data_IF_195026419585
#
_entry.id   IF_195026419585
#
_cell.length_a   1.000
_cell.length_b   1.000
_cell.length_c   1.000
_cell.angle_alpha   90.00
_cell.angle_beta   90.00
_cell.angle_gamma   90.00
#
_symmetry.space_group_name_H-M   'P 1'
#
loop_
_entity.id
_entity.type
_entity.pdbx_description
1 polymer ?
#
# COMPACT_ATOMS: atom_id res chain seq x y z
N UNK A 1 28.52 2.77 -13.13
CA UNK A 1 28.66 1.64 -13.48
C UNK A 1 28.96 0.91 -11.93
N UNK A 2 27.39 0.04 -12.23
CA UNK A 2 27.57 -0.72 -11.42
C UNK A 2 27.06 -0.14 -9.95
N UNK A 3 25.30 0.22 -10.17
CA UNK A 3 24.10 0.04 -9.10
C UNK A 3 23.58 -1.54 -8.59
N UNK A 4 24.24 -2.26 -8.83
CA UNK A 4 23.34 -3.36 -8.84
C UNK A 4 24.12 -4.10 -7.22
N UNK A 5 24.26 -4.13 -6.60
CA UNK A 5 25.40 -5.01 -5.85
C UNK A 5 24.29 -5.52 -4.64
N UNK A 6 23.23 -4.62 -3.59
CA UNK A 6 22.33 -4.38 -2.40
C UNK A 6 21.05 -4.92 -3.03
N UNK A 7 20.94 -5.73 -4.21
CA UNK A 7 19.31 -6.27 -4.35
C UNK A 7 19.32 -7.59 -4.26
N UNK A 8 20.33 -8.17 -4.43
CA UNK A 8 20.36 -9.60 -5.01
C UNK A 8 20.83 -10.72 -3.19
N UNK A 9 19.67 -10.79 -2.65
CA UNK A 9 19.86 -12.02 -1.67
C UNK A 9 18.33 -12.40 -1.10
N UNK A 10 18.06 -13.15 -2.27
CA UNK A 10 17.04 -13.71 -1.96
C UNK A 10 17.12 -15.13 -1.69
N UNK A 11 16.88 -16.07 -0.39
CA UNK A 11 16.18 -16.93 0.64
C UNK A 11 17.41 -17.93 0.04
N UNK A 12 17.80 -19.13 1.02
CA UNK A 12 17.62 -19.93 1.26
C UNK A 12 17.51 -20.43 3.05
N UNK A 13 16.87 -21.10 3.27
CA UNK A 13 16.25 -21.69 4.55
C UNK A 13 17.27 -22.93 4.77
N UNK A 14 18.02 -23.22 5.65
CA UNK A 14 18.43 -24.84 6.02
C UNK A 14 18.34 -24.30 7.99
N UNK A 15 17.24 -25.31 8.47
CA UNK A 15 17.65 -25.88 9.67
C UNK A 15 18.54 -27.02 9.77
N UNK A 16 19.19 -26.83 10.64
CA UNK A 16 20.29 -28.16 11.44
C UNK A 16 20.51 -27.69 12.60
N UNK A 17 19.83 -28.76 13.11
CA UNK A 17 20.08 -28.56 14.89
C UNK A 17 21.17 -28.98 15.11
N UNK A 18 20.85 -29.02 16.92
CA UNK A 18 22.17 -29.68 18.20
C UNK A 18 22.37 -30.61 17.97
N UNK A 19 23.61 -31.15 18.15
CA UNK A 19 24.87 -31.88 19.10
C UNK A 19 25.93 -31.81 19.04
N UNK A 20 26.33 -31.28 20.11
CA UNK A 20 27.52 -32.14 20.63
C UNK A 20 28.43 -30.93 21.87
N UNK A 21 28.67 -31.66 23.40
CA UNK A 21 29.21 -31.47 24.38
C UNK A 21 31.27 -31.84 23.53
N UNK A 22 31.74 -30.20 23.60
CA UNK A 22 33.20 -30.46 23.90
C UNK A 22 33.42 -29.89 25.51
N UNK A 23 33.96 -30.95 26.17
CA UNK A 23 34.59 -30.73 27.33
C UNK A 23 36.40 -30.61 27.27
N UNK A 24 36.39 -29.34 26.72
CA UNK A 24 38.08 -28.76 26.38
C UNK A 24 38.60 -27.93 27.41
N UNK A 25 38.93 -28.06 27.99
CA UNK A 25 40.18 -27.55 29.08
C UNK A 25 40.95 -26.78 28.15
N UNK A 26 40.11 -25.51 27.37
CA UNK A 26 41.49 -24.86 26.72
C UNK A 26 40.83 -23.24 26.85
N UNK A 27 41.24 -22.55 27.40
CA UNK A 27 41.77 -20.79 27.12
C UNK A 27 40.71 -19.70 26.96
N UNK A 28 40.26 -19.08 28.01
CA UNK A 28 39.25 -18.05 27.66
C UNK A 28 39.17 -17.19 25.88
N UNK A 29 39.56 -18.38 25.31
CA UNK A 29 39.01 -17.81 23.86
C UNK A 29 37.29 -17.18 23.83
N UNK A 30 37.04 -16.37 23.76
CA UNK A 30 35.33 -15.98 23.28
C UNK A 30 34.66 -16.42 22.19
N UNK A 31 33.69 -16.79 21.82
CA UNK A 31 33.44 -16.89 20.38
C UNK A 31 32.25 -16.01 20.27
N UNK A 32 32.42 -14.72 19.44
CA UNK A 32 31.04 -14.44 18.77
C UNK A 32 30.25 -14.95 17.81
N UNK A 33 29.07 -14.76 17.64
CA UNK A 33 28.34 -16.01 16.96
C UNK A 33 27.10 -15.01 16.96
N UNK A 34 25.84 -15.69 15.83
CA UNK A 34 25.05 -14.74 15.71
C UNK A 34 24.63 -14.17 14.01
N UNK A 35 24.09 -13.57 13.55
CA UNK A 35 23.57 -12.55 12.63
C UNK A 35 22.40 -12.34 11.96
N UNK A 36 21.36 -12.61 13.51
CA UNK A 36 20.36 -12.57 12.44
C UNK A 36 19.64 -11.11 12.84
N UNK A 37 19.11 -10.41 11.65
CA UNK A 37 18.41 -9.11 11.10
C UNK A 37 17.19 -9.08 11.77
N UNK A 38 16.80 -8.21 12.60
CA UNK A 38 15.34 -7.95 12.76
C UNK A 38 14.76 -7.36 11.56
N UNK A 39 13.50 -7.39 10.96
CA UNK A 39 12.76 -6.34 10.30
C UNK A 39 12.64 -5.38 10.70
N UNK A 40 12.40 -3.86 10.01
CA UNK A 40 11.36 -3.19 10.30
C UNK A 40 9.90 -3.09 10.33
N UNK A 41 9.84 -3.02 11.86
CA UNK A 41 9.00 -3.56 12.09
C UNK A 41 8.14 -3.01 14.26
N UNK A 42 6.69 -3.49 14.40
CA UNK A 42 6.46 -3.24 15.36
C UNK A 42 7.33 -4.34 16.32
N UNK A 43 7.79 -2.90 17.33
CA UNK A 43 8.61 -3.74 18.75
C UNK A 43 8.06 -5.44 19.03
N UNK A 44 7.15 -5.68 18.93
CA UNK A 44 6.32 -6.71 19.68
C UNK A 44 6.50 -7.98 18.91
N UNK A 45 7.23 -8.46 17.79
CA UNK A 45 7.71 -9.34 17.29
C UNK A 45 9.03 -9.65 16.50
N UNK A 46 10.04 -9.85 17.59
CA UNK A 46 10.80 -10.44 17.27
C UNK A 46 11.33 -11.34 16.22
N UNK A 47 10.39 -11.17 14.93
CA UNK A 47 10.90 -12.00 13.67
C UNK A 47 11.83 -11.82 13.15
N UNK A 48 12.99 -12.62 12.81
CA UNK A 48 14.50 -12.28 12.88
C UNK A 48 13.99 -12.82 11.23
N UNK A 49 14.42 -12.01 10.03
CA UNK A 49 13.97 -12.34 8.85
C UNK A 49 15.14 -13.14 7.61
N UNK A 50 16.42 -12.38 8.02
CA UNK A 50 17.73 -12.24 7.45
C UNK A 50 18.51 -12.64 8.65
N UNK A 51 19.84 -13.53 7.43
CA UNK A 51 21.03 -13.50 8.56
C UNK A 51 21.94 -12.77 7.62
N UNK A 52 22.75 -12.08 8.15
CA UNK A 52 24.19 -11.53 7.71
C UNK A 52 24.87 -12.24 6.81
N UNK A 53 25.32 -12.21 5.75
CA UNK A 53 26.27 -13.12 4.57
C UNK A 53 26.91 -13.25 4.90
N UNK A 54 28.12 -14.35 4.77
CA UNK A 54 29.66 -14.46 4.87
C UNK A 54 30.38 -13.83 4.33
N UNK A 55 31.34 -13.06 4.90
CA UNK A 55 31.65 -11.82 4.07
C UNK A 55 31.49 -10.73 5.05
N UNK A 56 30.22 -10.40 5.40
CA UNK A 56 29.78 -9.79 6.08
C UNK A 56 31.25 -9.04 7.53
N UNK A 57 31.26 -7.53 7.40
CA UNK A 57 31.85 -7.14 8.04
C UNK A 57 31.50 -6.23 9.38
N UNK A 58 31.82 -6.07 10.85
CA UNK A 58 31.51 -5.49 11.32
C UNK A 58 32.54 -4.82 12.62
N UNK A 59 32.21 -3.74 13.19
CA UNK A 59 33.35 -3.04 14.20
C UNK A 59 32.95 -3.57 15.73
N UNK A 60 33.28 -3.82 16.31
CA UNK A 60 33.07 -4.51 17.88
C UNK A 60 33.71 -3.17 18.60
N UNK A 61 32.95 -2.77 19.67
CA UNK A 61 33.22 -2.37 20.78
C UNK A 61 32.49 -2.73 22.19
N UNK A 62 33.38 -2.77 23.16
CA UNK A 62 33.11 -3.44 24.43
C UNK A 62 33.82 -2.96 25.59
N UNK A 63 33.27 -3.21 26.68
CA UNK A 63 33.75 -2.29 28.10
C UNK A 63 33.33 -3.27 29.05
N UNK A 64 34.70 -3.29 30.08
CA UNK A 64 34.08 -4.45 31.40
C UNK A 64 35.12 -5.32 31.25
N UNK A 65 34.45 -6.54 31.42
CA UNK A 65 35.03 -7.67 31.28
C UNK A 65 36.04 -8.07 29.91
N UNK A 66 35.44 -7.19 29.08
CA UNK A 66 36.08 -7.84 27.62
C UNK A 66 36.70 -5.99 26.84
N UNK A 67 37.86 -5.60 27.01
CA UNK A 67 37.72 -4.58 26.32
C UNK A 67 38.02 -4.42 24.58
N UNK A 68 37.34 -4.37 23.81
CA UNK A 68 37.52 -3.44 22.67
C UNK A 68 37.12 -2.30 22.08
N UNK A 69 37.63 -1.98 21.53
CA UNK A 69 37.83 -0.87 21.01
C UNK A 69 37.79 -0.54 19.34
N UNK A 70 37.11 -0.07 18.15
CA UNK A 70 36.92 -0.13 16.77
C UNK A 70 37.53 -1.54 16.10
N UNK A 71 37.13 -3.00 16.88
CA UNK A 71 37.42 -4.07 16.57
C UNK A 71 36.89 -4.82 15.42
N UNK A 72 37.47 -4.62 14.06
CA UNK A 72 37.24 -5.51 13.05
C UNK A 72 36.78 -6.94 13.49
N UNK A 73 35.83 -7.53 13.28
CA UNK A 73 35.55 -8.89 12.52
C UNK A 73 34.39 -8.77 11.18
N UNK A 74 34.71 -10.10 11.05
CA UNK A 74 34.49 -10.75 9.70
C UNK A 74 33.57 -11.97 9.79
N UNK A 75 32.38 -12.03 9.15
CA UNK A 75 31.41 -13.23 9.36
C UNK A 75 31.96 -14.64 8.83
N UNK A 76 32.35 -15.67 9.19
CA UNK A 76 32.59 -16.83 8.31
C UNK A 76 31.30 -17.58 7.96
N UNK A 77 29.95 -17.07 8.08
CA UNK A 77 28.29 -17.90 8.12
C UNK A 77 28.16 -18.54 9.60
N UNK A 78 28.72 -18.65 10.54
CA UNK A 78 28.54 -19.10 11.81
C UNK A 78 29.13 -18.35 13.04
N UNK A 79 30.40 -17.70 12.98
CA UNK A 79 31.33 -16.96 13.85
C UNK A 79 31.85 -15.97 13.49
N UNK A 80 31.67 -14.13 14.07
CA UNK A 80 32.89 -13.80 14.25
C UNK A 80 34.24 -13.68 14.02
N UNK A 81 34.85 -13.52 13.51
CA UNK A 81 36.08 -13.99 13.52
C UNK A 81 37.00 -12.19 13.27
N UNK A 82 38.42 -11.87 13.90
CA UNK A 82 38.95 -10.78 14.05
C UNK A 82 40.91 -11.62 14.14
N UNK A 83 41.34 -10.41 13.52
CA UNK A 83 42.83 -11.11 13.19
C UNK A 83 43.41 -11.60 14.94
N UNK A 84 42.80 -10.98 15.54
CA UNK A 84 43.21 -11.92 16.83
C UNK A 84 42.13 -11.68 17.70
N UNK A 85 42.05 -13.56 18.99
CA UNK A 85 41.19 -13.81 19.73
C UNK A 85 40.33 -12.56 20.68
N UNK A 86 39.29 -12.53 20.95
CA UNK A 86 38.85 -11.77 21.79
C UNK A 86 39.10 -12.92 23.21
N UNK A 87 39.27 -11.96 24.59
CA UNK A 87 40.26 -12.86 25.86
C UNK A 87 39.31 -11.58 26.51
N UNK A 88 38.90 -12.50 28.16
CA UNK A 88 38.27 -12.12 28.72
C UNK A 88 39.48 -10.95 29.24
N UNK A 89 39.15 -9.99 29.73
CA UNK A 89 40.70 -9.32 30.48
C UNK A 89 40.03 -8.78 32.36
N UNK A 90 38.79 -8.65 32.30
CA UNK A 90 38.29 -9.25 33.50
C UNK A 90 37.02 -10.22 33.73
N UNK A 91 37.21 -11.35 34.94
CA UNK A 91 36.66 -12.58 34.85
C UNK A 91 35.58 -12.24 35.87
N UNK A 92 35.22 -10.61 36.67
CA UNK A 92 34.42 -10.88 37.78
C UNK A 92 33.44 -9.82 37.17
N UNK A 93 33.86 -9.07 36.07
CA UNK A 93 32.61 -8.26 35.21
C UNK A 93 32.47 -8.49 34.08
N UNK A 94 30.60 -8.49 34.02
CA UNK A 94 30.66 -8.20 32.77
C UNK A 94 31.09 -7.63 31.33
N UNK A 95 31.06 -8.05 30.33
CA UNK A 95 31.23 -7.36 28.88
C UNK A 95 29.87 -6.70 28.57
N UNK A 96 29.75 -5.63 28.45
CA UNK A 96 28.92 -4.79 27.28
C UNK A 96 29.42 -4.98 26.17
N UNK A 97 28.75 -4.90 24.91
CA UNK A 97 29.30 -4.99 23.98
C UNK A 97 28.28 -4.01 23.10
N UNK A 98 28.74 -3.12 21.94
CA UNK A 98 28.30 -2.87 20.53
C UNK A 98 28.75 -3.27 19.72
N UNK A 99 28.37 -3.54 18.79
CA UNK A 99 28.17 -4.12 16.77
C UNK A 99 27.85 -3.22 16.31
N UNK A 100 28.52 -2.74 15.20
CA UNK A 100 27.75 -2.27 14.20
C UNK A 100 28.22 -2.84 12.27
N UNK A 101 27.33 -3.12 12.04
CA UNK A 101 27.27 -3.69 10.06
C UNK A 101 26.37 -2.87 9.66
N UNK A 102 26.76 -2.16 8.38
CA UNK A 102 28.54 -2.34 7.95
C UNK A 102 29.67 -1.29 9.12
N UNK A 103 30.63 -1.40 9.10
CA UNK A 103 31.80 -1.23 10.09
C UNK A 103 31.42 0.39 10.51
N UNK A 104 31.01 0.49 11.08
CA UNK A 104 31.22 2.59 11.84
C UNK A 104 32.69 2.53 12.63
N UNK A 105 33.43 3.37 12.26
CA UNK A 105 34.57 3.92 13.20
C UNK A 105 34.14 5.14 13.77
N UNK A 106 34.61 5.59 15.10
CA UNK A 106 34.36 6.44 15.70
C UNK A 106 34.57 8.10 14.94
N UNK A 107 35.70 7.93 14.04
CA UNK A 107 35.74 9.03 12.91
C UNK A 107 35.09 8.98 11.48
N UNK A 108 34.04 7.93 11.12
CA UNK A 108 32.97 7.94 10.34
C UNK A 108 32.42 9.30 9.65
N UNK A 109 32.89 9.60 8.64
CA UNK A 109 32.50 11.31 8.15
C UNK A 109 31.40 10.88 7.10
N UNK A 110 30.51 9.75 7.07
CA UNK A 110 29.30 9.97 6.02
C UNK A 110 28.60 8.70 6.45
N UNK A 111 26.98 8.93 6.61
CA UNK A 111 26.04 8.37 6.70
C UNK A 111 25.08 8.07 5.22
N UNK A 112 25.65 8.88 4.70
CA UNK A 112 24.67 9.14 3.36
C UNK A 112 25.72 8.87 1.72
N UNK A 113 25.32 8.18 0.91
CA UNK A 113 25.14 8.16 -0.61
C UNK A 113 24.26 8.54 -0.85
N UNK A 114 25.08 9.28 -2.27
CA UNK A 114 24.19 10.11 -2.78
C UNK A 114 23.13 11.30 -2.43
N UNK A 115 23.11 11.55 -0.87
CA UNK A 115 22.57 12.17 -0.51
C UNK A 115 20.88 11.84 0.38
N UNK A 116 20.84 10.28 0.76
CA UNK A 116 20.05 9.36 1.18
C UNK A 116 21.21 8.52 2.44
N UNK A 117 20.00 8.30 3.44
CA UNK A 117 20.68 7.62 4.74
C UNK A 117 21.04 6.36 4.27
N UNK A 118 22.03 6.00 4.48
CA UNK A 118 22.35 4.47 4.52
C UNK A 118 21.62 3.85 5.73
N UNK A 119 21.57 2.54 5.33
CA UNK A 119 21.50 1.76 6.54
C UNK A 119 21.96 1.72 7.66
N UNK A 120 22.19 1.45 8.97
CA UNK A 120 23.24 0.92 9.72
C UNK A 120 22.48 -0.08 10.52
N UNK A 121 23.30 -0.99 10.54
CA UNK A 121 22.55 -2.17 12.00
C UNK A 121 23.65 -2.06 12.94
N UNK A 122 22.97 -2.22 13.76
CA UNK A 122 23.42 -2.82 15.32
C UNK A 122 23.07 -3.43 16.13
N UNK A 123 24.26 -4.91 16.80
CA UNK A 123 23.73 -5.23 17.88
C UNK A 123 24.36 -4.90 19.48
N UNK A 124 23.35 -4.58 20.35
CA UNK A 124 24.14 -4.72 21.82
C UNK A 124 23.85 -6.12 22.46
N UNK A 125 25.18 -6.57 23.31
CA UNK A 125 24.98 -7.37 24.20
C UNK A 125 25.53 -7.22 25.43
N UNK A 126 25.32 -7.93 26.08
CA UNK A 126 26.11 -7.81 27.37
C UNK A 126 26.04 -9.19 28.31
N UNK A 127 27.26 -9.34 27.77
CA UNK A 127 28.00 -11.30 28.17
C UNK A 127 28.56 -11.39 29.53
N UNK A 128 28.28 -12.57 30.08
CA UNK A 128 28.70 -13.07 31.54
C UNK A 128 30.08 -13.95 31.48
N UNK A 129 31.15 -13.84 32.41
CA UNK A 129 32.32 -15.18 32.26
C UNK A 129 32.03 -16.41 31.76
N UNK A 130 32.40 -16.92 30.76
CA UNK A 130 32.24 -18.11 30.38
C UNK A 130 31.12 -18.14 29.10
N UNK A 131 30.63 -17.47 29.01
CA UNK A 131 29.79 -17.12 27.71
C UNK A 131 29.99 -16.81 26.41
N UNK A 132 29.13 -17.64 25.58
CA UNK A 132 29.62 -16.76 23.77
C UNK A 132 28.67 -15.66 24.10
N UNK A 133 29.78 -14.45 23.08
CA UNK A 133 28.56 -13.37 22.70
C UNK A 133 27.73 -13.70 21.19
N UNK A 134 26.36 -13.50 21.62
CA UNK A 134 25.42 -13.21 20.96
C UNK A 134 25.04 -11.99 20.29
N UNK A 135 25.44 -11.86 18.54
CA UNK A 135 25.16 -10.60 18.21
C UNK A 135 23.42 -10.69 17.23
N UNK A 136 22.62 -10.42 17.35
CA UNK A 136 21.05 -9.72 17.16
C UNK A 136 21.43 -8.26 16.82
N UNK A 137 21.17 -8.25 15.20
CA UNK A 137 20.96 -6.79 14.79
C UNK A 137 19.60 -6.61 14.64
N UNK A 138 19.97 -4.94 15.22
CA UNK A 138 18.47 -4.28 14.81
C UNK A 138 18.79 -3.18 14.23
N UNK A 139 17.94 -2.10 12.66
CA UNK A 139 18.31 -1.05 12.05
C UNK A 139 18.34 -0.19 13.44
N UNK A 140 19.39 1.12 12.73
CA UNK A 140 19.71 1.67 13.75
C UNK A 140 18.64 2.95 13.36
N UNK A 141 18.11 2.59 12.34
CA UNK A 141 17.27 4.51 11.81
C UNK A 141 15.99 3.94 11.72
N UNK A 142 15.04 5.00 11.69
CA UNK A 142 13.84 4.19 11.20
C UNK A 142 13.82 4.72 9.53
N UNK A 143 12.68 3.81 9.66
CA UNK A 143 11.76 3.33 7.55
C UNK A 143 10.82 4.62 7.86
N UNK A 144 10.40 5.43 6.81
CA UNK A 144 9.58 5.78 6.56
C UNK A 144 8.65 5.70 5.14
N UNK A 145 7.41 5.16 4.78
CA UNK A 145 6.98 4.84 3.43
C UNK A 145 5.87 6.05 3.21
N UNK A 146 5.76 6.79 2.49
CA UNK A 146 5.21 7.46 1.72
C UNK A 146 3.72 6.45 1.17
N UNK A 147 2.42 6.46 1.61
CA UNK A 147 1.57 5.87 1.34
C UNK A 147 0.91 6.82 0.22
N UNK A 148 0.83 7.39 -0.82
CA UNK A 148 0.56 7.88 -1.94
C UNK A 148 -1.00 7.67 -2.39
N UNK A 149 -1.87 8.32 -2.23
CA UNK A 149 -2.97 8.02 -2.89
C UNK A 149 -3.43 7.44 -4.30
N UNK A 150 -3.61 6.56 -4.87
CA UNK A 150 -3.65 6.18 -6.59
C UNK A 150 -3.87 6.81 -7.27
N UNK A 151 -4.66 7.92 -7.24
CA UNK A 151 -5.12 8.77 -7.95
C UNK A 151 -4.20 10.01 -8.26
N UNK A 152 -3.39 10.48 -7.23
CA UNK A 152 -2.34 11.51 -7.21
C UNK A 152 -0.82 10.86 -7.20
N UNK A 153 -0.70 8.97 -7.69
CA UNK A 153 0.57 8.34 -7.66
C UNK A 153 0.97 8.39 -9.08
N UNK A 154 -0.65 8.42 -9.76
CA UNK A 154 -0.65 8.34 -11.12
C UNK A 154 0.38 9.81 -11.93
N UNK A 155 0.09 10.29 -11.28
CA UNK A 155 0.66 12.05 -11.48
C UNK A 155 1.61 12.50 -11.16
N UNK A 156 2.31 11.84 -10.14
CA UNK A 156 3.39 12.05 -9.50
C UNK A 156 4.37 11.47 -10.59
N UNK A 157 5.76 12.80 -11.10
CA UNK A 157 6.54 12.52 -11.53
C UNK A 157 7.95 12.67 -10.89
N UNK A 158 8.08 13.09 -9.62
CA UNK A 158 9.24 13.18 -8.48
C UNK A 158 8.77 13.75 -6.90
N UNK A 159 8.78 13.13 -6.39
CA UNK A 159 8.73 13.31 -4.76
C UNK A 159 10.14 14.26 -3.99
N UNK A 160 10.34 15.14 -4.04
CA UNK A 160 11.46 15.74 -2.96
C UNK A 160 10.87 16.00 -1.18
N UNK A 161 11.99 15.70 -0.46
CA UNK A 161 11.59 15.96 0.58
C UNK A 161 12.99 16.39 1.28
N UNK A 162 12.78 17.29 2.58
CA UNK A 162 13.40 17.79 3.17
C UNK A 162 13.30 17.28 5.03
N UNK A 163 14.28 16.69 5.73
CA UNK A 163 14.00 16.20 6.98
C UNK A 163 14.53 17.24 7.93
N UNK A 164 13.75 17.81 9.09
CA UNK A 164 14.31 19.01 9.88
C UNK A 164 15.86 18.83 9.79
N UNK A 165 16.30 17.09 10.41
CA UNK A 165 17.56 17.27 10.94
C UNK A 165 18.27 16.01 10.08
N UNK A 166 19.45 16.32 10.22
CA UNK A 166 20.14 14.96 9.50
C UNK A 166 21.45 14.19 10.26
N UNK A 167 21.85 13.05 10.21
CA UNK A 167 22.76 12.55 10.87
C UNK A 167 24.13 13.34 10.83
N UNK A 168 24.99 13.08 11.85
CA UNK A 168 26.26 13.77 11.75
C UNK A 168 27.32 12.75 12.65
N UNK A 169 26.77 12.07 13.43
CA UNK A 169 27.70 10.80 13.78
C UNK A 169 26.45 9.79 15.12
N UNK A 170 27.72 9.15 15.15
CA UNK A 170 27.01 7.93 16.00
C UNK A 170 27.96 7.80 16.98
N UNK A 171 27.49 7.80 18.66
CA UNK A 171 28.78 7.27 19.91
C UNK A 171 28.45 6.26 19.35
N UNK A 172 29.87 4.95 19.15
CA UNK A 172 29.71 3.68 19.04
C UNK A 172 29.28 3.08 20.23
N UNK A 173 30.13 3.71 21.74
CA UNK A 173 29.42 3.31 22.77
C UNK A 173 28.33 2.87 22.97
N UNK A 174 27.66 3.67 23.07
CA UNK A 174 26.29 4.36 22.96
C UNK A 174 24.70 3.72 21.76
N UNK A 175 25.49 3.35 20.75
CA UNK A 175 24.78 3.62 19.53
C UNK A 175 24.17 5.04 19.56
N UNK A 176 24.16 6.16 20.40
CA UNK A 176 23.46 7.74 20.24
C UNK A 176 23.38 8.14 19.04
N UNK A 177 22.59 8.43 18.01
CA UNK A 177 22.49 9.15 17.19
C UNK A 177 22.80 10.97 16.89
N UNK A 178 23.60 11.19 16.67
CA UNK A 178 24.20 12.91 17.24
C UNK A 178 23.45 13.38 15.64
N UNK A 179 22.24 14.73 15.49
CA UNK A 179 21.86 15.05 14.77
C UNK A 179 22.08 16.82 14.70
N UNK A 180 22.12 16.97 13.16
CA UNK A 180 21.98 18.53 13.06
C UNK A 180 21.37 18.88 12.07
N UNK A 181 20.91 20.40 11.84
CA UNK A 181 19.78 20.64 10.82
C UNK A 181 20.40 20.47 9.84
N UNK A 182 19.27 19.48 8.34
CA UNK A 182 19.32 19.59 8.01
C UNK A 182 19.65 20.68 6.71
N UNK A 183 20.30 20.82 5.54
CA UNK A 183 21.00 22.09 5.01
C UNK A 183 20.56 21.67 3.75
N UNK A 184 19.48 20.55 2.56
CA UNK A 184 19.86 19.88 1.34
C UNK A 184 17.93 19.15 1.56
N UNK A 185 17.43 19.85 0.27
CA UNK A 185 16.34 18.19 -0.08
C UNK A 185 16.43 17.45 -1.13
N UNK A 186 15.96 15.86 -1.00
CA UNK A 186 16.52 14.78 -1.18
C UNK A 186 15.32 14.51 -2.46
N UNK A 187 15.59 13.93 -3.16
CA UNK A 187 15.00 13.12 -4.48
C UNK A 187 14.59 12.01 -4.50
N UNK A 188 13.23 11.76 -4.37
CA UNK A 188 13.11 9.86 -3.96
C UNK A 188 12.94 9.86 -5.19
N UNK A 189 13.42 8.78 -5.71
CA UNK A 189 12.32 7.48 -6.44
C UNK A 189 12.20 6.19 -5.81
N UNK A 190 11.35 5.89 -6.77
CA UNK A 190 10.55 4.34 -6.43
C UNK A 190 11.51 3.33 -5.98
N UNK A 191 11.40 2.26 -4.44
CA UNK A 191 12.25 1.16 -5.23
C UNK A 191 12.44 0.25 -5.45
N UNK A 192 12.51 -0.68 -5.59
CA UNK A 192 12.01 -2.25 -6.85
C UNK A 192 10.71 -2.39 -6.32
N UNK A 193 10.22 -2.06 -5.19
CA UNK A 193 8.56 -2.60 -4.61
C UNK A 193 7.89 -1.87 -5.39
N UNK A 194 7.85 -0.81 -5.78
CA UNK A 194 6.86 0.62 -6.14
C UNK A 194 6.93 1.36 -5.20
N UNK A 195 7.76 1.48 -3.89
CA UNK A 195 7.30 2.60 -2.87
C UNK A 195 8.46 3.56 -2.50
N UNK A 196 7.97 4.50 -2.52
CA UNK A 196 8.59 6.12 -1.71
C UNK A 196 9.20 5.81 -0.49
N UNK A 197 10.49 5.14 -0.28
CA UNK A 197 10.45 4.96 1.06
C UNK A 197 11.61 5.44 1.48
N UNK A 198 11.97 6.05 2.54
CA UNK A 198 13.79 6.34 2.78
C UNK A 198 13.66 6.39 4.70
N UNK A 199 14.96 6.42 5.19
CA UNK A 199 15.19 6.18 6.17
C UNK A 199 15.52 7.56 6.94
N UNK A 200 15.34 7.66 8.00
CA UNK A 200 15.07 8.99 8.71
C UNK A 200 15.96 8.50 10.68
N UNK A 201 16.82 9.55 11.11
CA UNK A 201 17.38 9.61 12.85
C UNK A 201 16.34 8.94 13.50
N UNK A 202 16.52 8.39 14.41
CA UNK A 202 15.24 8.03 15.03
C UNK A 202 15.38 9.43 16.76
N UNK A 203 15.20 10.34 15.89
CA UNK A 203 14.86 11.17 16.87
C UNK A 203 13.40 12.24 16.79
N UNK A 204 12.95 13.18 17.42
CA UNK A 204 11.73 14.08 16.65
C UNK A 204 12.46 14.65 16.15
N UNK A 205 11.33 14.88 14.56
CA UNK A 205 11.97 16.09 13.24
C UNK A 205 10.53 15.59 12.70
N UNK A 206 10.75 16.87 11.71
CA UNK A 206 9.60 17.38 10.78
C UNK A 206 10.09 16.68 9.73
N UNK A 207 9.09 16.66 8.32
CA UNK A 207 9.48 16.42 7.07
C UNK A 207 8.85 17.60 6.06
N UNK A 208 9.21 18.68 5.46
CA UNK A 208 8.44 18.66 4.39
C UNK A 208 9.25 18.37 3.36
N UNK A 209 7.91 18.29 2.27
CA UNK A 209 7.72 17.37 1.18
C UNK A 209 7.29 18.31 0.49
N UNK A 210 7.55 18.18 -1.19
CA UNK A 210 7.23 18.68 -2.46
C UNK A 210 7.02 17.65 -3.45
N UNK A 211 5.86 16.97 -4.20
CA UNK A 211 5.34 16.79 -5.32
C UNK A 211 5.74 17.02 -6.06
N UNK A 212 6.19 16.89 -7.18
CA UNK A 212 6.10 17.43 -8.10
C UNK A 212 4.93 16.40 -9.29
N UNK A 213 4.41 17.20 -10.21
CA UNK A 213 3.42 16.01 -11.15
C UNK A 213 3.86 16.26 -12.55
N UNK A 214 3.60 15.33 -13.65
CA UNK A 214 3.75 15.21 -15.32
C UNK A 214 3.18 16.22 -15.51
N UNK A 215 2.47 17.07 -15.53
CA UNK A 215 1.87 18.39 -15.82
C UNK A 215 2.58 19.39 -15.14
N UNK A 216 3.54 19.30 -14.33
CA UNK A 216 4.59 20.55 -14.00
C UNK A 216 3.83 21.46 -12.75
N UNK A 217 2.91 20.75 -12.40
CA UNK A 217 2.35 21.51 -10.95
C UNK A 217 3.07 20.96 -9.91
N UNK A 218 2.98 21.16 -8.60
CA UNK A 218 4.00 21.07 -7.61
C UNK A 218 2.90 21.08 -6.11
N UNK A 219 2.95 20.38 -5.15
CA UNK A 219 1.85 20.60 -4.06
C UNK A 219 2.86 20.07 -2.90
N UNK A 220 2.83 20.95 -1.92
CA UNK A 220 3.66 21.15 -0.80
C UNK A 220 2.83 20.59 0.22
N UNK A 221 3.94 19.76 1.27
CA UNK A 221 2.89 19.00 2.24
C UNK A 221 4.37 18.98 3.38
N UNK A 222 3.55 18.70 4.78
CA UNK A 222 4.43 18.76 5.60
C UNK A 222 4.18 17.69 6.63
N UNK A 223 5.32 16.90 6.64
CA UNK A 223 4.83 15.95 8.35
C UNK A 223 5.17 16.77 9.42
N UNK A 224 4.74 16.70 10.32
CA UNK A 224 4.53 17.77 11.27
C UNK A 224 5.83 17.07 12.82
N UNK A 225 6.12 17.65 13.45
CA UNK A 225 7.45 17.10 14.37
C UNK A 225 6.65 15.99 14.86
N UNK A 226 7.37 14.67 14.68
CA UNK A 226 7.18 13.33 14.80
C UNK A 226 8.21 12.42 15.64
N UNK A 227 7.97 11.59 16.48
CA UNK A 227 8.74 10.77 17.34
C UNK A 227 9.50 9.86 16.83
N UNK A 228 10.50 9.34 15.42
CA UNK A 228 10.75 8.51 15.41
C UNK A 228 11.47 7.51 16.05
N UNK A 229 11.80 6.12 16.23
CA UNK A 229 11.83 5.22 17.08
C UNK A 229 13.02 4.38 15.95
N UNK A 230 14.58 3.56 16.25
CA UNK A 230 15.25 2.82 15.88
C UNK A 230 14.46 1.64 15.10
N UNK A 231 14.60 0.86 14.37
CA UNK A 231 14.05 -0.44 13.92
C UNK A 231 12.94 -0.15 13.34
N UNK A 232 11.64 0.81 13.36
CA UNK A 232 10.42 0.94 13.25
C UNK A 232 10.58 1.35 12.17
N UNK A 233 9.30 0.99 10.96
CA UNK A 233 8.54 1.29 10.12
C UNK A 233 7.25 2.10 10.41
N UNK A 234 7.34 3.27 9.24
CA UNK A 234 6.00 4.76 9.74
C UNK A 234 5.70 4.96 8.50
N UNK A 235 4.26 4.55 7.95
CA UNK A 235 3.61 4.98 6.66
C UNK A 235 3.32 6.39 7.17
N UNK A 236 3.21 7.13 5.96
CA UNK A 236 3.14 8.39 5.87
C UNK A 236 1.91 8.90 5.07
N UNK A 237 0.81 8.53 4.76
CA UNK A 237 0.03 8.83 3.78
C UNK A 237 -0.27 10.39 3.40
N UNK A 238 0.06 10.22 2.31
CA UNK A 238 -0.22 11.62 1.28
C UNK A 238 -0.84 11.88 0.20
N UNK A 239 -1.94 12.78 0.54
CA UNK A 239 -2.58 12.84 -0.83
C UNK A 239 -3.04 14.41 -0.76
N UNK A 240 -3.73 14.76 -1.84
CA UNK A 240 -4.08 16.58 -2.00
C UNK A 240 -4.87 16.87 -1.31
N UNK A 241 -4.92 18.22 -0.68
CA UNK A 241 -6.06 18.40 0.16
C UNK A 241 -7.03 18.64 -0.23
N UNK A 242 -7.27 18.71 -1.50
CA UNK A 242 -9.05 18.82 -2.47
C UNK A 242 -8.59 17.53 -2.88
N UNK A 243 -8.20 16.83 -2.89
CA UNK A 243 -8.27 14.84 -3.69
C UNK A 243 -9.85 14.40 -3.11
N UNK A 244 -10.86 14.46 -3.28
CA UNK A 244 -11.83 14.01 -2.81
C UNK A 244 -12.17 12.26 -3.69
N UNK A 245 -12.35 11.87 -3.09
CA UNK A 245 -12.25 10.27 -3.33
C UNK A 245 -13.55 10.06 -3.76
N UNK A 246 -13.76 9.89 -5.51
CA UNK A 246 -15.21 9.54 -6.07
C UNK A 246 -14.34 9.84 -7.60
N UNK A 247 -15.51 9.27 -8.25
CA UNK A 247 -15.86 9.17 -9.33
C UNK A 247 -15.90 10.61 -10.01
N UNK A 248 -15.52 11.36 -10.48
CA UNK A 248 -15.37 13.03 -10.61
C UNK A 248 -14.94 13.20 -12.39
N UNK A 249 -15.17 12.34 -13.19
CA UNK A 249 -15.11 12.13 -15.10
C UNK A 249 -15.93 10.87 -15.40
N UNK A 250 -16.04 10.75 -16.76
CA UNK A 250 -16.39 9.53 -17.62
C UNK A 250 -15.97 8.57 -17.23
N UNK A 251 -13.85 8.86 -17.94
CA UNK A 251 -12.94 8.12 -17.48
C UNK A 251 -12.97 7.43 -16.51
N UNK A 252 -13.03 7.85 -15.32
CA UNK A 252 -13.55 7.20 -13.93
C UNK A 252 -14.92 5.89 -13.65
N UNK A 253 -16.05 6.82 -14.48
CA UNK A 253 -16.93 5.97 -14.27
C UNK A 253 -17.18 4.81 -15.08
N UNK A 254 -15.97 4.93 -16.09
CA UNK A 254 -15.34 3.33 -17.21
C UNK A 254 -14.82 2.31 -16.01
N UNK A 255 -13.55 3.03 -15.69
CA UNK A 255 -12.55 2.65 -14.77
C UNK A 255 -13.30 2.01 -13.61
N UNK A 256 -14.26 2.30 -12.74
CA UNK A 256 -15.56 1.86 -11.94
C UNK A 256 -15.63 0.67 -12.06
N UNK A 257 -16.82 0.85 -13.21
CA UNK A 257 -17.48 -0.37 -14.12
C UNK A 257 -16.84 -1.82 -14.45
N UNK A 258 -15.70 -1.28 -14.51
CA UNK A 258 -14.33 -2.42 -14.53
C UNK A 258 -14.17 -3.55 -13.32
N UNK A 259 -13.44 -2.45 -12.80
CA UNK A 259 -12.77 -2.66 -11.50
C UNK A 259 -13.76 -3.28 -10.38
N UNK A 260 -14.91 -2.77 -10.30
CA UNK A 260 -16.09 -3.44 -9.56
C UNK A 260 -16.40 -4.81 -9.58
N UNK A 261 -16.18 -5.09 -10.93
CA UNK A 261 -16.50 -6.29 -12.00
C UNK A 261 -15.76 -7.23 -11.73
N UNK A 262 -14.31 -6.59 -10.89
CA UNK A 262 -13.06 -7.41 -10.94
C UNK A 262 -11.75 -7.64 -12.17
N UNK A 263 -12.63 -6.54 -13.15
CA UNK A 263 -11.49 -6.86 -14.39
C UNK A 263 -10.48 -5.55 -14.06
N UNK A 264 -8.97 -5.81 -14.17
CA UNK A 264 -8.18 -4.79 -14.27
C UNK A 264 -8.42 -3.52 -15.63
N UNK A 265 -8.22 -2.14 -14.83
CA UNK A 265 -8.30 -1.11 -15.38
C UNK A 265 -6.95 -0.26 -15.55
N UNK A 266 -5.96 -0.57 -16.57
CA UNK A 266 -4.61 0.07 -15.91
C UNK A 266 -4.12 -0.44 -14.52
N UNK A 267 -3.86 0.55 -13.69
CA UNK A 267 -3.13 0.67 -12.63
C UNK A 267 -3.98 1.24 -11.59
N UNK A 268 -5.15 1.26 -11.84
CA UNK A 268 -6.36 1.90 -11.55
C UNK A 268 -7.08 0.94 -10.34
N UNK A 269 -7.84 1.47 -8.92
CA UNK A 269 -7.99 0.37 -8.01
C UNK A 269 -9.46 1.13 -7.36
N UNK A 270 -10.44 0.29 -6.57
CA UNK A 270 -11.27 0.58 -6.09
C UNK A 270 -11.62 1.42 -5.32
N UNK A 271 -10.32 1.74 -4.40
CA UNK A 271 -10.43 2.82 -3.02
C UNK A 271 -10.16 4.13 -3.63
N UNK A 272 -9.70 4.75 -4.98
CA UNK A 272 -10.04 5.79 -5.83
C UNK A 272 -11.25 6.20 -5.90
N UNK A 273 -12.24 5.80 -5.86
CA UNK A 273 -13.54 6.02 -6.18
C UNK A 273 -14.39 5.91 -4.61
N UNK A 274 -14.09 5.35 -3.76
CA UNK A 274 -15.03 5.36 -2.30
C UNK A 274 -13.98 5.30 -1.17
N UNK A 275 -14.69 4.98 0.04
CA UNK A 275 -13.85 5.06 0.63
C UNK A 275 -15.06 3.56 2.05
N UNK A 276 -14.13 3.20 2.75
CA UNK A 276 -14.53 2.15 3.64
C UNK A 276 -15.77 2.88 4.97
N UNK A 277 -16.89 2.59 4.83
CA UNK A 277 -17.61 3.77 5.91
C UNK A 277 -18.32 1.85 6.46
N UNK A 278 -18.34 2.16 7.87
CA UNK A 278 -19.85 0.92 8.35
C UNK A 278 -19.19 -0.83 8.18
N UNK A 279 -18.17 -1.03 7.45
CA UNK A 279 -17.74 -2.05 7.08
C UNK A 279 -18.01 -2.63 5.08
N UNK A 280 -19.12 -1.38 4.78
CA UNK A 280 -18.69 -1.58 3.47
C UNK A 280 -18.35 -0.60 2.54
N UNK A 281 -17.66 -0.55 1.33
CA UNK A 281 -17.20 0.45 0.60
C UNK A 281 -18.78 1.28 0.26
N UNK A 282 -18.08 2.39 0.70
CA UNK A 282 -18.88 3.75 -0.23
C UNK A 282 -18.53 4.60 -1.57
N UNK A 283 -19.23 4.05 -3.04
CA UNK A 283 -18.84 4.88 -4.07
C UNK A 283 -19.35 6.19 -4.37
N UNK A 284 -18.34 6.90 -4.52
CA UNK A 284 -19.54 9.00 -4.81
C UNK A 284 -18.87 8.87 -5.79
N UNK A 285 -20.37 9.40 -6.74
CA UNK A 285 -20.55 10.50 -7.61
C UNK A 285 -20.60 12.19 -7.21
N UNK A 286 -19.40 12.49 -8.06
CA UNK A 286 -18.88 13.84 -7.45
C UNK A 286 -18.95 14.84 -8.65
N UNK A 287 -19.55 14.65 -9.97
CA UNK A 287 -19.67 15.35 -10.74
C UNK A 287 -21.44 14.61 -11.54
N UNK A 288 -21.65 15.73 -12.30
CA UNK A 288 -22.83 15.35 -13.39
C UNK A 288 -21.85 14.98 -14.64
N UNK A 289 -22.01 13.74 -15.21
CA UNK A 289 -20.89 13.19 -16.37
C UNK A 289 -21.85 12.78 -17.87
N UNK A 290 -21.75 13.30 -18.63
CA UNK A 290 -22.54 13.76 -20.07
C UNK A 290 -21.75 12.43 -20.61
N UNK A 291 -22.29 11.72 -21.27
CA UNK A 291 -21.33 10.44 -22.03
C UNK A 291 -21.46 10.52 -23.57
N UNK A 292 -20.89 10.11 -24.36
CA UNK A 292 -20.89 10.17 -25.53
C UNK A 292 -21.06 8.79 -26.14
N UNK A 293 -21.45 8.20 -27.26
CA UNK A 293 -21.71 7.14 -27.52
C UNK A 293 -20.85 6.00 -27.31
N UNK A 294 -19.33 6.36 -27.83
CA UNK A 294 -18.08 5.70 -27.71
C UNK A 294 -17.69 5.64 -25.99
N UNK A 295 -18.41 6.67 -25.44
CA UNK A 295 -17.77 6.32 -23.90
C UNK A 295 -18.74 5.25 -23.36
N UNK A 296 -20.25 5.46 -23.20
CA UNK A 296 -21.10 4.43 -23.06
C UNK A 296 -20.93 3.07 -23.59
N UNK A 297 -20.51 2.38 -24.64
CA UNK A 297 -19.79 1.46 -24.67
C UNK A 297 -18.82 0.74 -24.19
N UNK A 298 -18.04 1.88 -23.66
CA UNK A 298 -16.99 1.39 -22.39
C UNK A 298 -17.67 0.82 -21.31
N UNK A 299 -18.89 1.18 -21.02
CA UNK A 299 -19.36 1.44 -19.73
C UNK A 299 -19.73 0.02 -19.60
N UNK A 300 -19.28 -0.85 -18.49
CA UNK A 300 -19.76 -1.95 -18.08
C UNK A 300 -21.20 -2.14 -17.16
N UNK A 301 -22.10 -3.05 -17.25
CA UNK A 301 -23.51 -3.44 -16.34
C UNK A 301 -22.40 -4.15 -15.37
N UNK A 302 -22.64 -3.47 -14.26
CA UNK A 302 -22.08 -3.30 -12.50
C UNK A 302 -22.79 -4.84 -12.16
N UNK A 303 -21.91 -5.89 -11.87
CA UNK A 303 -22.00 -7.15 -11.45
C UNK A 303 -22.53 -7.84 -12.40
N UNK A 304 -22.64 -9.46 -12.64
CA UNK A 304 -22.94 -10.48 -13.52
C UNK A 304 -23.87 -11.06 -12.35
N UNK A 305 -25.27 -11.40 -13.36
CA UNK A 305 -26.43 -12.33 -12.39
C UNK A 305 -27.30 -12.93 -13.50
N UNK A 306 -26.17 -14.32 -13.63
CA UNK A 306 -26.58 -15.10 -14.68
C UNK A 306 -26.99 -15.24 -16.09
N UNK A 307 -26.24 -16.00 -16.90
CA UNK A 307 -26.20 -16.13 -18.20
C UNK A 307 -27.16 -17.53 -18.23
N UNK A 308 -28.10 -18.05 -19.69
CA UNK A 308 -28.42 -19.28 -20.18
C UNK A 308 -27.29 -20.22 -19.58
N UNK A 309 -26.03 -19.80 -19.19
CA UNK A 309 -25.06 -21.38 -19.84
C UNK A 309 -23.94 -20.72 -18.37
N UNK A 310 -23.95 -19.65 -17.63
CA UNK A 310 -23.35 -19.49 -16.33
C UNK A 310 -24.03 -19.15 -14.94
N UNK A 311 -23.94 -19.86 -13.90
CA UNK A 311 -24.15 -19.67 -12.59
C UNK A 311 -23.51 -18.83 -11.60
N UNK A 312 -23.07 -17.73 -12.13
CA UNK A 312 -22.22 -16.54 -11.62
C UNK A 312 -22.74 -15.43 -11.22
N UNK A 313 -23.15 -15.38 -10.00
CA UNK A 313 -24.19 -14.34 -9.45
C UNK A 313 -23.20 -13.77 -8.67
N UNK A 314 -22.64 -12.15 -9.08
CA UNK A 314 -22.03 -11.54 -8.80
C UNK A 314 -23.08 -10.63 -8.54
N UNK A 315 -23.66 -9.77 -7.89
CA UNK A 315 -24.31 -9.13 -7.05
C UNK A 315 -23.70 -7.44 -6.63
N UNK A 316 -24.21 -5.97 -7.17
CA UNK A 316 -23.44 -5.25 -6.28
C UNK A 316 -23.74 -5.04 -4.63
N UNK A 317 -22.99 -5.08 -3.17
CA UNK A 317 -23.47 -5.49 -2.29
C UNK A 317 -22.91 -4.51 -1.24
N UNK A 318 -22.08 -3.34 -1.90
CA UNK A 318 -21.35 -2.37 -1.28
C UNK A 318 -22.78 -0.56 -1.49
N UNK A 319 -22.18 0.40 -1.74
CA UNK A 319 -23.06 1.29 -1.32
C UNK A 319 -22.66 2.27 -2.69
N UNK A 320 -23.47 2.67 -3.35
CA UNK A 320 -23.23 3.85 -4.69
C UNK A 320 -24.46 5.35 -4.18
N UNK A 321 -23.08 6.02 -3.72
CA UNK A 321 -23.49 7.38 -3.78
C UNK A 321 -23.67 8.56 -4.97
N UNK A 322 -24.93 8.35 -5.62
CA UNK A 322 -24.83 9.67 -6.61
C UNK A 322 -24.97 10.76 -5.71
N UNK A 323 -25.14 11.05 -4.74
CA UNK A 323 -25.01 12.49 -4.17
C UNK A 323 -25.71 13.64 -5.02
N UNK A 324 -26.83 13.16 -5.30
CA UNK A 324 -27.50 13.71 -6.68
C UNK A 324 -27.27 13.90 -8.26
N UNK A 325 -25.79 13.80 -8.59
CA UNK A 325 -25.61 14.11 -9.25
C UNK A 325 -25.87 13.17 -10.36
N UNK A 326 -26.08 13.39 -11.90
CA UNK A 326 -26.91 12.73 -13.12
C UNK A 326 -25.57 11.83 -13.78
N UNK A 327 -26.05 10.90 -14.04
CA UNK A 327 -25.14 10.09 -15.20
C UNK A 327 -26.36 10.66 -16.81
N UNK A 328 -25.64 11.37 -18.09
CA UNK A 328 -26.62 11.85 -18.93
C UNK A 328 -26.00 11.68 -20.07
N UNK A 329 -26.91 11.10 -20.63
CA UNK A 329 -26.68 10.41 -22.06
C UNK A 329 -26.19 9.01 -22.08
N UNK A 330 -26.53 8.42 -21.37
CA UNK A 330 -25.97 7.26 -20.92
C UNK A 330 -26.34 6.23 -21.97
N UNK A 331 -25.80 5.27 -22.45
CA UNK A 331 -26.41 4.38 -23.63
C UNK A 331 -26.07 2.95 -23.14
N UNK A 332 -26.99 2.35 -22.89
CA UNK A 332 -27.11 0.94 -22.06
C UNK A 332 -27.35 -0.11 -23.56
N UNK A 333 -26.36 -0.89 -23.97
CA UNK A 333 -26.80 -2.11 -24.53
C UNK A 333 -26.72 -3.02 -24.04
N UNK A 334 -27.85 -3.81 -24.28
CA UNK A 334 -28.37 -5.24 -23.77
C UNK A 334 -26.92 -6.36 -23.95
N UNK A 335 -26.25 -6.46 -22.81
CA UNK A 335 -25.60 -7.67 -23.04
C UNK A 335 -25.75 -8.84 -23.55
N UNK A 336 -24.76 -9.37 -25.01
CA UNK A 336 -25.18 -10.14 -25.66
C UNK A 336 -24.83 -11.34 -25.24
N UNK A 337 -25.38 -12.35 -25.11
CA UNK A 337 -25.27 -13.81 -24.46
C UNK A 337 -26.57 -13.88 -23.54
N UNK A 338 -27.47 -13.56 -23.63
CA UNK A 338 -29.07 -14.13 -22.86
C UNK A 338 -28.89 -13.82 -21.21
N UNK A 339 -28.33 -12.47 -20.73
CA UNK A 339 -28.69 -12.33 -19.28
C UNK A 339 -29.95 -12.34 -18.77
N UNK A 340 -30.21 -12.53 -17.66
CA UNK A 340 -31.31 -13.09 -17.08
C UNK A 340 -31.92 -11.72 -16.70
N UNK A 341 -31.35 -10.78 -15.97
CA UNK A 341 -31.46 -9.28 -15.14
C UNK A 341 -30.03 -8.25 -15.90
N UNK A 342 -30.85 -7.35 -16.22
CA UNK A 342 -29.97 -6.42 -16.84
C UNK A 342 -29.88 -4.50 -16.51
N UNK A 343 -29.30 -3.85 -16.40
CA UNK A 343 -29.66 -2.32 -16.30
C UNK A 343 -28.10 -1.74 -15.72
N UNK A 344 -28.08 -1.10 -15.12
CA UNK A 344 -26.82 -0.11 -14.97
C UNK A 344 -26.20 -1.34 -14.18
N UNK A 345 -26.99 -1.48 -12.75
CA UNK A 345 -26.29 -2.99 -12.04
C UNK A 345 -27.27 -4.75 -12.77
N UNK A 346 -26.71 -4.72 -12.83
CA UNK A 346 -27.45 -6.60 -12.79
C UNK A 346 -28.13 -6.66 -12.34
N UNK A 347 -27.61 -6.22 -10.94
CA UNK A 347 -28.88 -6.74 -9.48
C UNK A 347 -27.77 -6.14 -8.15
N UNK A 348 -28.70 -5.52 -7.15
CA UNK A 348 -28.52 -5.14 -5.90
C UNK A 348 -28.47 -6.33 -4.97
N UNK A 349 -27.59 -6.78 -4.34
CA UNK A 349 -27.60 -7.73 -3.15
C UNK A 349 -28.71 -7.37 -1.84
N UNK A 350 -28.72 -7.74 -0.90
CA UNK A 350 -29.03 -7.87 0.53
C UNK A 350 -28.56 -6.82 1.07
N UNK A 351 -27.54 -6.49 0.82
CA UNK A 351 -26.39 -5.77 1.62
C UNK A 351 -26.40 -4.09 0.58
N UNK A 352 -26.74 -4.18 -0.99
CA UNK A 352 -26.39 -3.56 -1.72
C UNK A 352 -27.36 -1.95 -1.58
N UNK A 353 -26.92 -0.98 -1.42
CA UNK A 353 -27.58 0.38 -1.51
C UNK A 353 -27.03 1.26 -2.65
N UNK A 354 -27.78 1.69 -3.50
CA UNK A 354 -28.37 2.77 -4.82
C UNK A 354 -28.39 3.78 -4.18
N UNK A 355 -28.56 4.52 -4.13
CA UNK A 355 -28.60 6.00 -4.01
C UNK A 355 -28.33 7.59 -4.17
N UNK A 356 -29.65 8.29 -4.31
CA UNK A 356 -28.80 9.79 -4.67
C UNK A 356 -28.70 10.21 -5.90
N UNK A 357 -28.93 8.95 -6.83
CA UNK A 357 -28.41 9.09 -8.24
C UNK A 357 -29.65 9.16 -9.15
N UNK A 358 -29.49 10.11 -10.30
CA UNK A 358 -29.93 10.35 -11.38
C UNK A 358 -29.77 10.03 -12.45
N UNK A 359 -30.18 9.79 -13.29
CA UNK A 359 -30.41 8.99 -14.75
C UNK A 359 -31.26 9.78 -15.79
N UNK A 360 -30.16 10.69 -16.47
CA UNK A 360 -30.73 11.61 -17.14
C UNK A 360 -30.41 11.61 -18.68
N UNK A 361 -31.66 11.47 -19.57
CA UNK A 361 -31.63 11.56 -21.16
C UNK A 361 -30.85 9.79 -21.66
N UNK A 362 -30.84 8.98 -20.81
CA UNK A 362 -30.49 7.65 -20.44
C UNK A 362 -30.99 6.95 -21.47
N UNK A 363 -30.89 5.93 -22.85
CA UNK A 363 -31.07 5.26 -23.51
C UNK A 363 -30.62 3.93 -23.87
N UNK A 364 -32.03 2.79 -23.69
CA UNK A 364 -31.70 1.65 -23.37
C UNK A 364 -32.02 1.14 -24.20
N UNK A 365 -31.16 0.37 -25.21
CA UNK A 365 -31.43 -0.83 -26.40
C UNK A 365 -31.69 -2.06 -26.07
N UNK A 366 -32.81 -2.27 -26.01
CA UNK A 366 -33.43 -3.78 -26.03
C UNK A 366 -33.55 -4.31 -27.32
N UNK A 367 -31.81 -5.10 -27.35
CA UNK A 367 -31.56 -6.31 -28.31
C UNK A 367 -31.99 -7.61 -27.42
N UNK A 368 -33.10 -9.00 -28.04
CA UNK A 368 -33.28 -10.25 -27.76
C UNK A 368 -32.29 -10.32 -26.87
N UNK A 369 -33.41 -11.05 -25.93
CA UNK A 369 -32.88 -12.14 -25.26
C UNK A 369 -32.70 -11.71 -23.66
N UNK A 370 -32.82 -10.45 -23.30
CA UNK A 370 -32.78 -9.70 -22.14
C UNK A 370 -34.38 -10.18 -21.41
N UNK A 371 -34.47 -10.83 -20.23
CA UNK A 371 -35.92 -11.00 -19.39
C UNK A 371 -36.13 -10.36 -18.87
N UNK A 372 -35.52 -9.67 -17.90
CA UNK A 372 -35.73 -8.59 -17.35
C UNK A 372 -34.67 -7.71 -16.90
N UNK A 373 -35.24 -6.56 -17.91
CA UNK A 373 -34.16 -5.34 -17.76
C UNK A 373 -34.85 -3.94 -17.55
N UNK A 374 -33.93 -3.22 -16.99
CA UNK A 374 -34.36 -1.65 -16.01
C UNK A 374 -33.58 -0.74 -16.68
N UNK A 375 -33.86 0.33 -16.40
CA UNK A 375 -32.71 1.46 -16.59
C UNK A 375 -31.78 1.36 -15.15
N UNK A 376 -32.18 1.21 -14.15
CA UNK A 376 -30.95 1.05 -12.87
C UNK A 376 -30.54 -0.29 -12.11
N UNK A 377 -31.57 -1.35 -12.01
CA UNK A 377 -31.40 -2.65 -11.74
C UNK A 377 -32.22 -3.43 -12.19
N UNK A 378 -31.85 -4.63 -12.99
CA UNK A 378 -31.95 -6.41 -13.20
C UNK A 378 -33.18 -6.66 -12.06
N UNK A 379 -32.43 -6.90 -11.19
CA UNK A 379 -33.20 -6.96 -10.01
C UNK A 379 -32.21 -6.32 -8.58
N UNK A 380 -33.86 -6.42 -8.19
CA UNK A 380 -32.99 -5.12 -6.66
C UNK A 380 -33.61 -6.50 -5.37
N UNK A 381 -32.65 -6.58 -4.63
CA UNK A 381 -32.95 -6.95 -3.03
C UNK A 381 -32.23 -6.12 -2.09
N UNK A 382 -31.70 -5.29 -2.69
CA UNK A 382 -31.06 -3.99 -1.15
C UNK A 382 -32.26 -3.31 -1.22
N UNK A 383 -31.26 -2.14 -1.47
CA UNK A 383 -32.25 -0.50 -1.40
C UNK A 383 -32.11 0.40 -2.81
N UNK A 384 -32.99 1.11 -3.19
CA UNK A 384 -32.68 2.41 -3.94
C UNK A 384 -33.94 3.06 -3.71
N UNK A 385 -32.65 4.54 -3.43
CA UNK A 385 -33.47 4.96 -1.96
C UNK A 385 -33.13 6.62 -2.88
N UNK A 386 -33.83 7.76 -3.13
CA UNK A 386 -33.80 9.32 -3.54
C UNK A 386 -33.16 8.86 -4.89
N UNK A 387 -33.36 8.25 -5.59
CA UNK A 387 -32.89 7.99 -7.49
C UNK A 387 -33.98 8.15 -8.24
N UNK A 388 -33.28 8.98 -9.38
CA UNK A 388 -34.05 9.55 -10.19
C UNK A 388 -34.22 9.15 -11.93
N UNK A 389 -35.03 8.81 -12.91
CA UNK A 389 -34.97 8.89 -13.70
C UNK A 389 -35.60 9.83 -14.64
N UNK A 390 -35.21 10.52 -15.42
CA UNK A 390 -35.12 11.75 -16.12
C UNK A 390 -34.75 11.65 -17.86
N UNK A 391 -36.38 11.98 -18.45
CA UNK A 391 -36.32 11.75 -19.87
C UNK A 391 -35.39 11.35 -20.75
N UNK A 392 -35.75 9.82 -20.09
CA UNK A 392 -34.93 7.94 -20.35
C UNK A 392 -35.89 7.52 -21.78
N UNK A 393 -35.64 6.83 -22.32
CA UNK A 393 -35.92 6.50 -23.81
C UNK A 393 -35.34 4.87 -23.43
N UNK A 394 -36.45 4.02 -23.52
CA UNK A 394 -36.27 2.78 -24.01
C UNK A 394 -36.52 2.35 -25.97
N UNK A 395 -35.20 2.04 -26.44
CA UNK A 395 -35.83 1.08 -27.66
C UNK A 395 -35.78 -0.48 -28.08
N UNK A 396 -37.13 -0.98 -28.40
CA UNK A 396 -37.43 -1.72 -28.35
C UNK A 396 -37.56 -2.51 -29.69
N UNK A 397 -36.87 -3.67 -30.23
CA UNK A 397 -36.55 -4.40 -31.28
C UNK A 397 -37.96 -5.28 -31.27
N UNK A 398 -38.14 -5.93 -30.44
CA UNK A 398 -39.29 -6.85 -30.30
C UNK A 398 -40.18 -6.61 -29.14
N UNK A 399 -41.41 -7.72 -28.82
CA UNK A 399 -42.48 -6.71 -28.12
C UNK A 399 -43.24 -8.26 -27.31
N UNK A 400 -41.90 -8.26 -26.58
CA UNK A 400 -41.60 -9.33 -25.65
C UNK A 400 -41.39 -8.73 -24.21
N UNK A 401 -41.74 -7.28 -23.92
CA UNK A 401 -40.89 -6.82 -23.38
C UNK A 401 -41.23 -6.66 -21.17
N UNK A 402 -40.58 -7.64 -21.13
CA UNK A 402 -40.47 -6.95 -19.31
C UNK A 402 -39.11 -6.02 -19.18
N UNK A 403 -39.90 -4.90 -19.19
CA UNK A 403 -38.88 -3.50 -18.88
C UNK A 403 -39.47 -2.92 -17.81
N UNK A 404 -38.46 -2.55 -16.90
CA UNK A 404 -39.08 -1.95 -15.54
C UNK A 404 -38.17 -0.58 -15.57
N UNK A 405 -38.48 0.61 -14.72
CA UNK A 405 -38.21 1.86 -14.72
C UNK A 405 -36.73 1.60 -13.88
N UNK A 406 -36.80 1.56 -12.57
CA UNK A 406 -35.56 1.43 -11.24
C UNK A 406 -35.60 0.26 -11.23
N UNK A 407 -36.08 -0.75 -11.63
CA UNK A 407 -35.62 -2.27 -11.07
C UNK A 407 -37.41 -2.98 -11.67
N UNK A 408 -36.81 -3.94 -12.77
CA UNK A 408 -37.76 -4.94 -13.40
C UNK A 408 -38.35 -5.53 -11.91
N UNK A 409 -37.03 -6.30 -11.48
CA UNK A 409 -38.07 -7.43 -10.33
C UNK A 409 -37.37 -6.76 -8.86
N UNK A 410 -38.51 -6.26 -8.34
CA UNK A 410 -37.86 -6.01 -7.14
C UNK A 410 -38.21 -6.98 -5.50
N UNK A 411 -37.61 -7.11 -5.30
CA UNK A 411 -37.75 -8.14 -3.27
C UNK A 411 -37.15 -7.24 -2.60
N UNK A 412 -36.59 -6.18 -2.55
CA UNK A 412 -36.17 -4.78 -1.77
C UNK A 412 -36.83 -4.16 -1.42
N UNK A 413 -36.30 -2.97 -1.34
CA UNK A 413 -36.61 -1.65 -1.32
C UNK A 413 -36.30 -0.20 -2.33
N UNK A 414 -37.72 -0.05 -2.57
CA UNK A 414 -37.38 1.40 -3.67
C UNK A 414 -38.06 2.16 -2.56
N UNK A 415 -37.81 3.37 -2.26
CA UNK A 415 -38.08 4.68 -1.71
C UNK A 415 -37.39 5.85 -2.22
N UNK A 416 -38.47 6.63 -1.93
CA UNK A 416 -38.54 8.44 -2.40
C UNK A 416 -37.47 8.32 -4.16
N UNK A 417 -38.14 7.62 -4.33
CA UNK A 417 -37.72 7.21 -5.98
C UNK A 417 -38.34 8.17 -7.44
N UNK A 418 -38.08 8.50 -8.31
CA UNK A 418 -38.84 9.68 -9.35
C UNK A 418 -38.07 9.37 -10.31
N UNK A 419 -39.62 9.37 -11.43
CA UNK A 419 -39.75 8.65 -12.74
C UNK A 419 -40.45 9.71 -13.91
N UNK A 420 -39.45 10.41 -14.25
CA UNK A 420 -39.82 11.30 -14.88
C UNK A 420 -39.99 11.35 -16.52
N UNK A 421 -40.92 11.25 -17.61
CA UNK A 421 -40.90 11.41 -19.10
C UNK A 421 -39.74 10.04 -19.58
N UNK A 422 -40.26 8.79 -19.00
CA UNK A 422 -39.60 7.49 -19.99
C UNK A 422 -40.48 7.14 -20.92
N UNK A 423 -40.20 6.95 -22.19
CA UNK A 423 -40.69 6.64 -23.21
C UNK A 423 -40.46 5.48 -24.07
N UNK A 424 -41.00 4.26 -24.28
CA UNK A 424 -41.03 3.37 -24.99
C UNK A 424 -40.80 3.66 -26.25
N UNK A 425 -39.72 3.44 -27.49
CA UNK A 425 -39.86 3.78 -29.28
C UNK A 425 -39.37 2.55 -29.18
N UNK A 426 -39.96 2.10 -30.18
CA UNK A 426 -40.41 0.88 -31.08
C UNK A 426 -39.77 1.12 -32.53
N UNK A 427 -38.68 0.55 -32.76
CA UNK A 427 -37.72 0.22 -33.69
C UNK A 427 -38.15 -0.45 -34.82
N UNK A 428 -39.60 -1.02 -35.52
CA UNK A 428 -40.26 -1.79 -36.26
C UNK A 428 -39.69 -1.77 -37.56
#
# INVERSE_FOLDING_TARGET
MNRHIFQKLLFLLLTIGCTNEFVSTRYNTLIVQGGEVSNFGSPSRNEFIETLPAGSQLTFYSQGGIYANELLLSYNGNTWEGESPLKWEDTQQAADGMSFCPPLYRNHSSFYQDGILCDQLYARTTTLYGENIHLSFQHLFARVVFDVSSKLNRQINQIEFTPSLSVVSVIPESGEVICQDAANSLLLERNDQGEYAFLVPPVNLSIDIRIHTTTGEYYDNRLETYSFSSGHEYTCPIKLADEEIGISTVEDFIAFTHLINGEAYGERSLEEFGEKTGGNMTYYLLNDLTFTEEESAQVQMIGKYGTATSSVKRLFDDVFDGKGHSLINLQFNAPVGGYYYAGLFSGISSTGVVKDLVLEQAVYNKENDTKNAAFLAGINRGEINNCMLQNCTVEIIRDDSDFGNLANWNEGIIINCHVDNVRLEFNL
#
